data_IF_121757050212
#
_entry.id   IF_121757050212
#
_cell.length_a   1.000
_cell.length_b   1.000
_cell.length_c   1.000
_cell.angle_alpha   90.00
_cell.angle_beta   90.00
_cell.angle_gamma   90.00
#
_symmetry.space_group_name_H-M   'P 1'
#
loop_
_entity.id
_entity.type
_entity.pdbx_description
1 polymer ?
#
# COMPACT_ATOMS: atom_id res chain seq x y z
N UNK A 1 -27.66 66.91 21.97
CA UNK A 1 -28.83 66.24 21.66
C UNK A 1 -27.51 65.03 20.66
N UNK A 2 -27.13 65.65 19.52
CA UNK A 2 -26.08 64.77 18.35
C UNK A 2 -24.84 64.42 18.94
N UNK A 3 -24.38 64.70 20.38
CA UNK A 3 -22.99 63.73 20.69
C UNK A 3 -22.66 62.48 21.43
N UNK A 4 -24.02 62.55 21.72
CA UNK A 4 -24.06 60.89 22.41
C UNK A 4 -23.69 60.01 21.40
N UNK A 5 -24.83 59.76 20.24
CA UNK A 5 -24.60 58.94 19.46
C UNK A 5 -23.50 58.57 18.29
N UNK A 6 -22.48 59.83 18.46
CA UNK A 6 -21.53 59.71 17.99
C UNK A 6 -20.42 58.92 18.69
N UNK A 7 -20.37 59.10 19.55
CA UNK A 7 -19.40 58.70 20.50
C UNK A 7 -19.81 57.01 20.99
N UNK A 8 -20.62 56.42 21.45
CA UNK A 8 -21.53 55.13 20.95
C UNK A 8 -21.31 54.61 19.74
N UNK A 9 -21.78 55.35 19.22
CA UNK A 9 -20.97 54.47 17.68
C UNK A 9 -19.57 54.07 17.06
N UNK A 10 -18.90 55.02 17.62
CA UNK A 10 -17.26 54.84 17.51
C UNK A 10 -17.32 53.95 17.91
N UNK A 11 -17.39 53.97 19.72
CA UNK A 11 -16.83 52.67 20.28
C UNK A 11 -17.50 51.52 20.40
N UNK A 12 -18.54 51.36 19.86
CA UNK A 12 -19.50 50.07 19.31
C UNK A 12 -18.51 49.82 17.91
N UNK A 13 -17.97 50.52 17.30
CA UNK A 13 -17.26 49.81 16.05
C UNK A 13 -16.28 49.47 16.43
N UNK A 14 -15.39 49.83 17.22
CA UNK A 14 -14.01 49.46 17.79
C UNK A 14 -14.31 48.24 19.01
N UNK A 15 -15.34 47.94 19.29
CA UNK A 15 -15.46 46.65 19.70
C UNK A 15 -15.97 45.78 18.74
N UNK A 16 -17.28 45.89 18.10
CA UNK A 16 -17.01 44.64 16.67
C UNK A 16 -16.12 44.48 15.90
N UNK A 17 -15.19 45.49 15.86
CA UNK A 17 -13.92 45.17 14.93
C UNK A 17 -13.20 44.71 15.83
N UNK A 18 -12.73 44.82 17.79
CA UNK A 18 -12.15 43.69 18.37
C UNK A 18 -12.66 42.45 18.01
N UNK A 19 -13.77 42.18 18.39
CA UNK A 19 -14.84 41.29 18.36
C UNK A 19 -14.18 40.40 17.21
N UNK A 20 -14.74 41.05 16.21
CA UNK A 20 -14.57 40.23 14.97
C UNK A 20 -13.06 39.54 14.51
N UNK A 21 -12.41 40.67 15.19
CA UNK A 21 -10.84 39.99 15.20
C UNK A 21 -10.66 38.86 16.00
N UNK A 22 -11.01 38.80 17.42
CA UNK A 22 -10.92 37.95 18.32
C UNK A 22 -11.57 36.55 17.60
N UNK A 23 -12.74 36.55 17.07
CA UNK A 23 -13.72 35.66 16.67
C UNK A 23 -13.17 35.32 15.43
N UNK A 24 -12.25 35.87 14.62
CA UNK A 24 -11.60 35.16 13.30
C UNK A 24 -10.16 34.69 13.77
N UNK A 25 -9.62 35.10 15.35
CA UNK A 25 -8.59 34.38 15.45
C UNK A 25 -9.33 32.78 16.03
N UNK A 26 -10.53 32.59 16.67
CA UNK A 26 -10.84 31.46 17.49
C UNK A 26 -11.56 30.76 16.14
N UNK A 27 -11.88 31.28 15.14
CA UNK A 27 -12.69 30.58 14.09
C UNK A 27 -11.09 29.84 13.13
N UNK A 28 -10.03 30.14 13.39
CA UNK A 28 -8.64 29.78 12.56
C UNK A 28 -7.97 28.79 13.60
N UNK A 29 -8.01 29.25 14.97
CA UNK A 29 -7.87 28.04 15.87
C UNK A 29 -8.37 26.86 15.74
N UNK A 30 -9.97 27.00 15.78
CA UNK A 30 -11.09 26.01 15.77
C UNK A 30 -10.30 24.70 14.47
N UNK A 31 -10.17 25.32 13.42
CA UNK A 31 -9.79 24.90 11.96
C UNK A 31 -8.69 24.22 12.44
N UNK A 32 -7.84 24.99 12.50
CA UNK A 32 -6.70 24.05 12.90
C UNK A 32 -6.85 22.86 13.73
N UNK A 33 -7.16 23.29 14.79
CA UNK A 33 -7.82 21.76 15.48
C UNK A 33 -8.35 21.01 15.28
N UNK A 34 -9.57 21.22 13.96
CA UNK A 34 -10.53 20.61 13.58
C UNK A 34 -9.70 19.79 12.05
N UNK A 35 -8.73 20.26 11.74
CA UNK A 35 -7.93 19.64 10.90
C UNK A 35 -6.56 18.11 11.84
N UNK A 36 -6.32 19.26 12.63
CA UNK A 36 -5.57 17.64 13.40
C UNK A 36 -6.45 16.71 13.84
N UNK A 37 -7.81 16.95 14.35
CA UNK A 37 -8.56 15.88 14.50
C UNK A 37 -8.94 14.75 13.35
N UNK A 38 -9.16 15.18 12.35
CA UNK A 38 -9.35 14.94 11.04
C UNK A 38 -7.76 13.75 10.75
N UNK A 39 -6.83 14.35 10.86
CA UNK A 39 -5.53 13.22 10.49
C UNK A 39 -5.44 12.42 11.41
N UNK A 40 -5.65 12.49 12.70
CA UNK A 40 -5.73 11.38 13.48
C UNK A 40 -6.70 10.50 13.47
N UNK A 41 -8.06 11.03 13.45
CA UNK A 41 -9.04 10.00 12.65
C UNK A 41 -8.55 8.92 11.35
N UNK A 42 -7.69 9.52 10.30
CA UNK A 42 -7.59 9.09 9.55
C UNK A 42 -6.41 7.85 9.66
N UNK A 43 -5.13 8.67 10.53
CA UNK A 43 -4.39 7.72 10.92
C UNK A 43 -4.85 6.30 11.48
N UNK A 44 -5.86 6.75 12.57
CA UNK A 44 -6.37 5.59 13.18
C UNK A 44 -7.25 4.85 12.74
N UNK A 45 -7.91 5.02 11.94
CA UNK A 45 -8.57 3.96 10.83
C UNK A 45 -7.96 3.13 9.62
N UNK A 46 -6.72 3.75 9.80
CA UNK A 46 -5.72 2.57 8.65
C UNK A 46 -4.72 1.79 9.85
N UNK A 47 -4.28 2.52 10.59
CA UNK A 47 -3.98 1.55 11.53
C UNK A 47 -4.73 0.50 12.19
N UNK A 48 -5.79 0.64 12.57
CA UNK A 48 -7.02 -0.27 12.88
C UNK A 48 -7.25 -1.79 11.79
N UNK A 49 -6.68 -0.78 10.55
CA UNK A 49 -7.05 -2.13 9.51
C UNK A 49 -5.93 -2.87 8.86
N UNK A 50 -4.70 -2.10 9.54
CA UNK A 50 -3.46 -2.74 9.29
C UNK A 50 -3.22 -4.02 10.13
N UNK A 51 -3.63 -3.53 11.58
CA UNK A 51 -3.63 -4.28 12.69
C UNK A 51 -4.56 -5.79 12.91
N UNK A 52 -5.72 -5.18 11.98
CA UNK A 52 -6.70 -6.12 11.70
C UNK A 52 -6.45 -7.33 10.87
N UNK A 53 -5.89 -6.72 9.99
CA UNK A 53 -4.67 -7.51 9.05
C UNK A 53 -3.63 -8.97 9.23
N UNK A 54 -3.04 -7.78 9.84
CA UNK A 54 -1.96 -8.84 10.80
C UNK A 54 -2.47 -9.35 11.90
N UNK A 55 -3.41 -9.29 12.02
CA UNK A 55 -4.08 -10.76 13.29
C UNK A 55 -5.10 -11.83 12.38
N UNK A 56 -5.36 -11.28 10.93
CA UNK A 56 -5.96 -12.24 9.95
C UNK A 56 -4.71 -13.84 9.29
N UNK A 57 -3.72 -12.98 8.89
CA UNK A 57 -2.86 -13.96 8.46
C UNK A 57 -1.94 -15.31 9.06
N UNK A 58 -2.07 -15.09 10.66
CA UNK A 58 -1.90 -16.10 11.04
C UNK A 58 -0.29 -16.91 10.41
N UNK A 59 0.74 -15.18 10.18
CA UNK A 59 1.71 -15.62 9.79
C UNK A 59 2.78 -14.47 10.90
N UNK A 60 4.00 -14.64 10.84
CA UNK A 60 4.66 -13.66 11.74
C UNK A 60 4.81 -12.49 10.42
N UNK A 61 4.13 -11.17 11.45
CA UNK A 61 4.47 -9.85 10.55
C UNK A 61 5.21 -8.76 11.28
N UNK A 62 6.18 -7.85 10.78
CA UNK A 62 6.69 -6.95 10.94
C UNK A 62 5.71 -5.44 10.54
N UNK A 63 4.78 -4.82 11.42
CA UNK A 63 4.92 -3.48 11.04
C UNK A 63 5.64 -2.42 10.61
N UNK A 64 5.49 -1.50 9.42
CA UNK A 64 6.64 -0.72 9.04
C UNK A 64 5.60 0.69 8.35
N UNK A 65 6.46 1.46 8.76
CA UNK A 65 5.98 2.59 7.71
C UNK A 65 7.20 3.14 6.73
N UNK A 66 6.49 3.36 5.68
CA UNK A 66 6.79 4.40 4.57
C UNK A 66 7.23 5.37 4.83
N UNK A 67 9.08 5.96 5.11
CA UNK A 67 9.78 6.67 5.09
C UNK A 67 10.27 7.55 3.88
N UNK A 68 10.42 7.19 2.67
CA UNK A 68 11.12 7.97 1.54
C UNK A 68 10.74 7.24 0.00
N UNK A 69 10.25 7.84 -1.05
CA UNK A 69 10.09 7.15 -2.34
C UNK A 69 11.55 6.96 -2.76
N UNK A 70 11.95 6.15 -3.75
CA UNK A 70 12.77 6.21 -4.50
C UNK A 70 13.14 7.52 -5.52
N UNK A 71 14.53 8.48 -5.12
CA UNK A 71 14.36 9.81 -5.51
C UNK A 71 14.74 9.19 -6.99
N UNK A 72 15.37 7.93 -7.44
CA UNK A 72 15.99 8.39 -8.87
C UNK A 72 15.01 7.62 -10.31
N UNK A 73 13.50 7.18 -9.71
CA UNK A 73 12.65 7.33 -11.04
C UNK A 73 13.18 5.67 -11.54
N UNK A 74 14.14 5.10 -12.01
CA UNK A 74 14.53 3.96 -12.40
C UNK A 74 13.72 2.82 -12.11
N UNK A 75 13.60 2.56 -10.13
CA UNK A 75 12.68 1.87 -9.98
C UNK A 75 11.92 2.24 -9.26
N UNK A 76 10.58 1.64 -9.30
CA UNK A 76 9.57 2.05 -8.53
C UNK A 76 9.75 1.17 -6.99
N UNK A 77 10.56 2.06 -6.09
CA UNK A 77 10.54 1.30 -4.68
C UNK A 77 9.82 2.52 -3.60
N UNK A 78 10.28 1.82 -2.40
CA UNK A 78 9.68 2.66 -1.12
C UNK A 78 10.89 2.18 0.15
N UNK A 79 10.93 3.22 0.53
CA UNK A 79 11.82 2.94 1.93
C UNK A 79 11.20 2.33 2.99
N UNK A 80 11.35 1.64 3.71
CA UNK A 80 10.30 1.24 5.32
C UNK A 80 11.65 1.72 6.31
N UNK A 81 11.01 2.08 7.59
CA UNK A 81 11.53 2.16 8.82
C UNK A 81 12.24 0.83 9.71
N UNK A 82 12.22 -0.42 9.18
CA UNK A 82 12.28 -1.63 9.16
C UNK A 82 13.64 -2.43 8.59
N UNK A 83 14.51 -3.02 8.98
CA UNK A 83 15.50 -3.39 8.64
C UNK A 83 16.32 -4.73 9.08
N UNK A 84 17.26 -4.92 9.20
CA UNK A 84 17.90 -6.64 9.64
C UNK A 84 17.72 -6.59 11.59
N UNK A 85 18.03 -5.02 11.75
CA UNK A 85 17.49 -5.52 13.21
C UNK A 85 15.82 -6.02 14.05
N UNK A 86 15.02 -5.93 12.66
CA UNK A 86 13.62 -6.51 13.30
C UNK A 86 13.34 -7.84 12.24
N UNK A 87 14.34 -8.38 11.88
CA UNK A 87 14.60 -9.27 11.64
C UNK A 87 14.09 -9.76 9.61
N UNK A 88 13.68 -8.41 9.31
CA UNK A 88 13.54 -8.22 7.57
C UNK A 88 14.92 -8.65 6.95
N UNK A 89 14.39 -9.64 5.81
CA UNK A 89 15.49 -10.46 5.10
C UNK A 89 14.98 -9.85 3.56
N UNK A 90 16.04 -9.89 2.73
CA UNK A 90 15.87 -9.50 0.75
C UNK A 90 14.86 -10.68 0.84
N UNK A 91 13.63 -10.90 -0.27
CA UNK A 91 12.83 -11.51 -0.53
C UNK A 91 11.79 -12.12 0.19
N UNK A 92 11.79 -10.97 1.77
CA UNK A 92 10.74 -11.27 2.27
C UNK A 92 9.55 -10.21 1.59
N UNK A 93 8.21 -10.91 1.72
CA UNK A 93 7.05 -10.12 0.95
C UNK A 93 6.31 -9.06 1.53
N UNK A 94 5.78 -8.04 0.98
CA UNK A 94 5.24 -6.72 1.63
C UNK A 94 4.26 -6.51 1.30
N UNK A 95 2.82 -6.37 2.38
CA UNK A 95 1.36 -6.03 2.14
C UNK A 95 1.13 -5.04 2.72
N UNK A 96 -0.09 -4.90 2.72
CA UNK A 96 -0.67 -3.67 3.48
C UNK A 96 -2.41 -4.42 3.94
N UNK A 97 -3.46 -3.94 4.18
CA UNK A 97 -4.53 -4.83 4.12
C UNK A 97 -5.67 -4.95 2.72
N UNK A 98 -5.00 -4.15 1.33
CA UNK A 98 -5.65 -4.26 0.85
C UNK A 98 -5.11 -5.53 -0.25
N UNK A 99 -3.98 -5.54 0.01
CA UNK A 99 -2.93 -6.89 -0.74
C UNK A 99 -1.80 -6.65 -0.73
N UNK A 100 -1.11 -7.13 -2.16
CA UNK A 100 0.33 -7.88 -2.04
C UNK A 100 0.91 -5.81 -2.52
N UNK A 101 2.10 -5.23 -2.13
CA UNK A 101 2.66 -4.34 -2.02
C UNK A 101 3.81 -4.51 -3.21
N UNK A 102 4.69 -5.46 -2.66
CA UNK A 102 5.95 -6.18 -3.39
C UNK A 102 6.43 -6.40 -2.43
N UNK A 103 8.12 -6.56 -2.59
CA UNK A 103 9.53 -7.60 -2.12
C UNK A 103 10.08 -6.65 -1.60
N UNK A 104 11.08 -7.19 -0.09
CA UNK A 104 12.56 -6.57 0.07
C UNK A 104 13.52 -6.78 -1.22
N UNK A 105 14.35 -5.44 -1.88
CA UNK A 105 15.21 -6.06 -2.39
C UNK A 105 16.80 -5.61 -1.38
N UNK A 106 16.58 -4.89 -1.05
CA UNK A 106 17.93 -4.63 -0.14
C UNK A 106 17.40 -4.14 1.57
N UNK A 107 18.00 -4.34 2.32
CA UNK A 107 17.86 -4.39 3.89
C UNK A 107 19.53 -3.61 4.45
N UNK A 108 19.05 -2.48 5.17
CA UNK A 108 20.21 -2.10 5.92
C UNK A 108 19.57 -2.51 7.72
N UNK A 109 20.27 -2.03 8.25
CA UNK A 109 20.25 -2.08 9.85
C UNK A 109 18.59 -1.80 10.21
N UNK A 110 18.31 -0.77 10.21
CA UNK A 110 16.80 0.18 10.45
C UNK A 110 16.36 0.70 9.36
N UNK A 111 16.50 0.05 7.79
CA UNK A 111 15.31 0.54 6.99
C UNK A 111 15.79 -0.55 6.16
N UNK A 112 14.47 -0.85 5.12
CA UNK A 112 14.97 -1.50 4.44
C UNK A 112 14.43 -0.67 2.32
N UNK A 113 14.79 -1.27 1.48
CA UNK A 113 14.41 -1.23 0.25
C UNK A 113 13.28 -1.93 -0.23
N UNK A 114 12.19 -1.83 -0.61
CA UNK A 114 10.50 -2.38 -1.10
C UNK A 114 10.81 -2.52 -2.55
N UNK A 115 10.90 -3.09 -3.66
CA UNK A 115 10.31 -3.18 -4.96
C UNK A 115 8.73 -3.39 -5.24
N UNK A 116 8.01 -2.54 -5.91
CA UNK A 116 6.55 -2.56 -5.72
C UNK A 116 6.38 -3.57 -6.83
N UNK A 117 4.97 -4.05 -6.78
CA UNK A 117 4.25 -4.39 -7.75
C UNK A 117 4.17 -3.99 -8.88
N UNK A 118 3.91 -2.56 -9.37
CA UNK A 118 3.74 -2.30 -9.90
C UNK A 118 5.41 -1.68 -10.88
N UNK A 119 6.33 -1.85 -10.20
CA UNK A 119 7.35 -1.95 -11.27
C UNK A 119 7.74 -3.43 -12.51
N UNK A 120 8.41 -2.69 -13.39
CA UNK A 120 8.17 -3.42 -14.52
C UNK A 120 9.26 -4.56 -13.88
N UNK A 121 10.44 -4.41 -13.19
CA UNK A 121 10.97 -5.76 -12.71
C UNK A 121 10.31 -6.43 -11.56
N UNK A 122 9.29 -6.34 -11.01
CA UNK A 122 8.71 -7.10 -10.23
C UNK A 122 7.75 -7.71 -10.90
N UNK A 123 7.90 -8.76 -10.74
CA UNK A 123 7.04 -10.24 -10.95
C UNK A 123 6.60 -11.20 -9.58
N UNK A 124 4.92 -11.53 -9.87
CA UNK A 124 4.58 -12.21 -8.97
C UNK A 124 3.79 -13.34 -9.41
N UNK A 125 4.56 -14.53 -9.27
CA UNK A 125 3.07 -15.78 -9.23
C UNK A 125 1.91 -15.46 -9.11
N UNK A 126 0.93 -16.07 -10.01
CA UNK A 126 -0.71 -15.52 -9.42
C UNK A 126 -1.53 -16.50 -10.18
N UNK A 127 -2.29 -16.58 -9.73
CA UNK A 127 -3.47 -17.10 -9.92
C UNK A 127 -5.02 -16.44 -10.16
N UNK A 128 -5.87 -16.87 -10.89
CA UNK A 128 -7.04 -16.66 -11.06
C UNK A 128 -7.74 -17.26 -10.05
N UNK A 129 -8.38 -16.78 -9.17
CA UNK A 129 -8.92 -16.70 -8.16
C UNK A 129 -10.18 -18.09 -8.11
N UNK A 130 -11.41 -17.74 -9.15
CA UNK A 130 -12.11 -18.28 -9.29
C UNK A 130 -11.82 -19.90 -10.25
N UNK A 131 -11.38 -19.64 -11.49
CA UNK A 131 -11.09 -21.05 -12.28
C UNK A 131 -9.56 -21.71 -12.35
N UNK A 132 -8.80 -20.81 -11.29
CA UNK A 132 -7.68 -21.34 -10.53
C UNK A 132 -6.47 -21.34 -11.51
N UNK A 133 -6.43 -20.73 -12.65
CA UNK A 133 -5.59 -20.89 -13.82
C UNK A 133 -4.48 -19.76 -13.33
N UNK A 134 -3.20 -20.14 -13.79
CA UNK A 134 -1.72 -19.36 -13.07
C UNK A 134 -1.52 -18.48 -14.40
N UNK A 135 -0.87 -17.67 -14.12
CA UNK A 135 0.02 -16.59 -14.43
C UNK A 135 1.11 -16.22 -13.47
N UNK A 136 2.00 -15.05 -14.58
CA UNK A 136 2.51 -14.04 -13.60
C UNK A 136 2.15 -12.92 -13.53
N UNK A 137 1.98 -12.12 -12.88
CA UNK A 137 1.57 -10.61 -12.77
C UNK A 137 3.04 -10.03 -12.67
N UNK A 138 2.76 -8.81 -13.72
CA UNK A 138 4.35 -8.19 -13.66
C UNK A 138 3.90 -6.72 -14.10
N UNK A 139 4.71 -5.77 -13.25
CA UNK A 139 4.40 -4.21 -13.31
C UNK A 139 4.39 -3.65 -14.67
N UNK A 140 3.19 -2.40 -14.79
CA UNK A 140 3.05 -2.29 -16.34
C UNK A 140 3.44 -0.53 -16.02
N UNK A 141 2.73 -0.14 -15.55
CA UNK A 141 2.12 1.32 -15.35
C UNK A 141 2.02 1.91 -13.50
N UNK A 142 1.61 2.66 -13.31
CA UNK A 142 1.64 3.10 -11.38
C UNK A 142 0.12 2.65 -11.10
N UNK A 143 -0.80 2.07 -11.82
CA UNK A 143 -2.24 1.85 -11.54
C UNK A 143 -2.68 0.50 -12.56
N UNK A 144 -1.63 0.24 -12.95
CA UNK A 144 -1.90 -1.06 -13.91
C UNK A 144 -0.76 -2.20 -13.94
N UNK A 145 -1.18 -3.29 -13.73
CA UNK A 145 -0.18 -4.86 -14.00
C UNK A 145 -0.40 -5.71 -15.62
N UNK A 146 0.10 -6.45 -15.89
CA UNK A 146 -0.40 -6.89 -16.95
C UNK A 146 -0.03 -8.57 -16.00
N UNK A 147 -1.01 -9.34 -16.32
CA UNK A 147 -1.16 -10.83 -16.15
C UNK A 147 -0.17 -11.52 -17.59
N UNK A 148 1.03 -12.22 -17.20
CA UNK A 148 1.39 -12.87 -18.20
C UNK A 148 1.43 -14.41 -18.28
N UNK A 149 1.76 -15.02 -19.30
CA UNK A 149 1.95 -16.65 -19.61
C UNK A 149 0.61 -17.40 -19.10
N UNK A 150 -0.86 -16.61 -19.93
CA UNK A 150 -1.61 -17.18 -19.88
C UNK A 150 -2.16 -18.03 -21.12
N UNK A 151 -2.57 -19.19 -21.02
CA UNK A 151 -2.96 -19.79 -22.65
C UNK A 151 -4.07 -19.30 -23.08
N UNK A 152 -4.22 -19.34 -24.65
CA UNK A 152 -5.63 -18.92 -25.24
C UNK A 152 -7.18 -20.03 -24.35
N UNK A 153 -6.38 -20.94 -24.46
CA UNK A 153 -8.01 -21.91 -23.85
C UNK A 153 -7.89 -21.58 -22.39
N UNK A 154 -7.07 -20.79 -21.31
CA UNK A 154 -7.91 -20.58 -20.11
C UNK A 154 -9.07 -19.86 -19.63
N UNK A 155 -9.61 -20.43 -18.77
CA UNK A 155 -10.78 -19.17 -18.28
C UNK A 155 -10.44 -17.92 -17.31
N UNK A 156 -10.36 -16.68 -18.06
CA UNK A 156 -10.32 -15.85 -17.62
C UNK A 156 -11.37 -14.60 -18.09
N UNK A 157 -11.72 -13.89 -16.99
CA UNK A 157 -12.83 -13.03 -17.55
C UNK A 157 -12.31 -11.52 -16.86
N UNK A 158 -12.81 -10.02 -17.47
CA UNK A 158 -12.79 -9.37 -16.95
C UNK A 158 -13.73 -9.46 -15.56
N UNK A 159 -13.45 -8.65 -14.73
CA UNK A 159 -13.46 -8.67 -13.25
C UNK A 159 -13.29 -9.48 -11.83
N UNK A 160 -12.58 -10.58 -12.94
CA UNK A 160 -12.17 -11.84 -11.96
C UNK A 160 -10.81 -11.56 -11.13
N UNK A 161 -10.84 -11.67 -9.75
CA UNK A 161 -10.07 -11.43 -9.02
C UNK A 161 -8.25 -12.64 -8.59
N UNK A 162 -7.21 -11.56 -8.77
CA UNK A 162 -6.14 -11.86 -8.69
C UNK A 162 -4.88 -12.54 -7.71
N UNK A 163 -4.92 -13.11 -7.03
CA UNK A 163 -4.18 -13.45 -6.21
C UNK A 163 -2.65 -14.83 -6.07
N UNK A 164 -2.21 -14.30 -5.25
CA UNK A 164 -0.88 -14.89 -5.11
C UNK A 164 -1.00 -16.73 -5.27
N UNK A 165 -0.43 -17.15 -5.94
CA UNK A 165 -0.53 -18.58 -6.34
C UNK A 165 0.60 -19.26 -5.12
N UNK A 166 2.26 -19.01 -4.37
CA UNK A 166 2.16 -19.74 -3.18
C UNK A 166 3.63 -20.53 -3.99
N UNK A 167 3.71 -20.18 -5.40
CA UNK A 167 4.98 -21.15 -5.86
C UNK A 167 6.08 -20.65 -6.20
N UNK A 168 6.01 -19.50 -6.18
CA UNK A 168 7.43 -18.47 -6.34
C UNK A 168 8.13 -19.12 -5.20
N UNK A 169 7.87 -19.15 -3.96
CA UNK A 169 8.26 -19.26 -2.80
C UNK A 169 7.80 -17.78 -2.06
N UNK A 170 8.32 -16.67 -2.85
CA UNK A 170 8.37 -15.46 -1.82
C UNK A 170 7.14 -14.95 -0.90
N UNK A 171 5.74 -15.38 -2.09
CA UNK A 171 4.50 -14.60 -1.66
C UNK A 171 4.13 -16.01 -0.83
N UNK A 172 3.41 -16.31 0.06
CA UNK A 172 2.51 -17.10 0.89
C UNK A 172 1.13 -17.10 -0.18
N UNK A 173 1.09 -18.12 -0.21
CA UNK A 173 -0.68 -18.48 -1.28
C UNK A 173 -1.97 -17.43 -0.96
N UNK A 174 -2.88 -16.89 -1.95
CA UNK A 174 -3.93 -16.66 -1.89
C UNK A 174 -4.12 -14.73 -1.40
N UNK A 175 -2.92 -14.03 -1.21
CA UNK A 175 -2.69 -13.07 -1.21
C UNK A 175 -3.52 -11.93 -2.26
N UNK A 176 -4.28 -11.32 -2.31
CA UNK A 176 -5.15 -10.14 -2.94
C UNK A 176 -4.06 -9.40 -3.53
N UNK A 177 -3.71 -9.73 -5.32
CA UNK A 177 -3.34 -8.86 -6.04
C UNK A 177 -4.10 -7.78 -6.58
N UNK A 178 -4.76 -8.09 -7.39
CA UNK A 178 -5.85 -6.69 -8.02
C UNK A 178 -7.18 -7.37 -8.66
N UNK A 179 -7.78 -6.82 -9.45
CA UNK A 179 -8.60 -7.16 -10.52
C UNK A 179 -8.36 -7.35 -12.03
N UNK A 180 -9.17 -8.12 -12.79
CA UNK A 180 -8.59 -7.95 -14.10
C UNK A 180 -10.07 -7.24 -14.52
N UNK A 181 -8.67 -5.89 -15.58
CA UNK A 181 -9.87 -4.76 -16.15
C UNK A 181 -10.05 -5.38 -17.60
N UNK A 182 -9.16 -5.74 -18.46
CA UNK A 182 -9.28 -5.98 -19.80
C UNK A 182 -8.80 -7.67 -20.01
N UNK A 183 -9.06 -8.37 -21.25
CA UNK A 183 -8.57 -9.92 -21.56
C UNK A 183 -8.89 -9.51 -23.22
N UNK A 184 -7.30 -8.98 -23.61
CA UNK A 184 -7.13 -9.56 -25.11
C UNK A 184 -6.66 -10.67 -25.56
N UNK A 185 -7.26 -11.26 -26.52
CA UNK A 185 -6.97 -12.30 -27.57
C UNK A 185 -6.75 -11.71 -28.88
N UNK A 186 -5.30 -11.83 -29.24
CA UNK A 186 -4.50 -11.35 -30.26
C UNK A 186 -4.60 -12.03 -31.13
N UNK A 187 -4.81 -11.98 -32.59
CA UNK A 187 -4.38 -13.50 -33.10
C UNK A 187 -2.77 -13.32 -33.55
N UNK A 188 -2.37 -14.38 -33.77
CA UNK A 188 -0.73 -14.81 -33.59
C UNK A 188 -0.06 -14.94 -32.39
N UNK A 189 -0.54 -14.39 -31.43
CA UNK A 189 -0.19 -14.64 -29.87
C UNK A 189 -0.20 -16.25 -29.48
N UNK A 190 0.30 -16.23 -28.67
CA UNK A 190 0.58 -17.86 -28.05
C UNK A 190 -0.70 -17.48 -26.38
N UNK A 191 -0.02 -16.25 -26.05
CA UNK A 191 -0.92 -16.25 -24.93
C UNK A 191 -1.95 -14.70 -24.53
N UNK A 192 -2.79 -14.82 -23.91
CA UNK A 192 -3.62 -13.63 -23.84
C UNK A 192 -2.73 -12.54 -23.50
N UNK A 193 -3.40 -11.07 -23.49
CA UNK A 193 -3.07 -10.22 -23.00
C UNK A 193 -3.81 -9.30 -21.82
N UNK A 194 -3.60 -9.67 -20.57
CA UNK A 194 -4.20 -9.26 -19.51
C UNK A 194 -3.79 -8.50 -18.79
N UNK A 195 -4.67 -7.42 -18.40
CA UNK A 195 -4.72 -6.17 -17.75
C UNK A 195 -5.33 -6.24 -16.48
N UNK A 196 -4.68 -6.15 -15.21
CA UNK A 196 -4.57 -6.32 -14.05
C UNK A 196 -4.60 -4.66 -13.13
N UNK A 197 -5.81 -4.29 -12.75
CA UNK A 197 -5.55 -3.26 -11.66
C UNK A 197 -5.41 -3.89 -10.32
N UNK A 198 -4.45 -3.09 -10.14
CA UNK A 198 -3.70 -3.65 -8.33
C UNK A 198 -5.03 -3.19 -7.69
N UNK A 199 -5.14 -4.06 -6.26
CA UNK A 199 -5.89 -3.65 -5.45
C UNK A 199 -5.49 -2.53 -4.32
N UNK A 200 -4.20 -2.47 -4.31
CA UNK A 200 -3.33 -1.49 -3.34
C UNK A 200 -3.20 -0.13 -4.35
N UNK A 201 -3.64 1.06 -3.76
CA UNK A 201 -3.20 2.10 -4.19
C UNK A 201 -1.80 2.49 -3.66
N UNK A 202 -0.94 2.40 -4.22
CA UNK A 202 0.61 2.47 -3.99
C UNK A 202 0.79 4.20 -4.05
N UNK A 203 0.05 4.77 -4.72
CA UNK A 203 -0.10 7.08 -4.77
C UNK A 203 0.11 7.01 -2.83
N UNK A 204 -0.77 6.26 -2.03
CA UNK A 204 -1.33 6.67 -0.83
C UNK A 204 -0.82 5.44 0.14
N UNK A 205 0.60 4.56 0.00
CA UNK A 205 0.85 3.88 0.77
C UNK A 205 1.97 4.65 1.55
N UNK A 206 1.30 4.01 3.05
CA UNK A 206 2.13 4.50 4.16
C UNK A 206 2.59 3.79 5.32
N UNK A 207 1.47 2.93 5.32
CA UNK A 207 2.17 1.66 6.01
C UNK A 207 1.95 0.37 5.52
N UNK A 208 3.19 -0.42 5.69
CA UNK A 208 3.24 -1.97 5.50
C UNK A 208 3.56 -3.25 6.53
N UNK A 209 3.00 -4.22 5.94
CA UNK A 209 3.58 -5.29 6.76
C UNK A 209 4.35 -6.17 6.30
N UNK A 210 5.81 -6.45 6.52
CA UNK A 210 6.59 -7.25 6.35
C UNK A 210 6.69 -8.52 6.75
N UNK A 211 6.64 -9.49 5.91
CA UNK A 211 5.67 -11.02 6.15
C UNK A 211 6.86 -11.19 6.34
N UNK A 212 7.65 -12.48 7.50
CA UNK A 212 8.64 -13.10 8.09
C UNK A 212 8.46 -14.32 7.85
N UNK A 213 9.60 -14.69 7.06
CA UNK A 213 9.96 -16.50 6.66
C UNK A 213 10.30 -16.90 7.94
N UNK A 214 9.37 -17.85 8.70
CA UNK A 214 9.64 -18.38 10.13
C UNK A 214 11.62 -19.29 9.47
N UNK A 215 12.22 -19.41 10.05
CA UNK A 215 13.10 -20.41 9.30
C UNK A 215 12.64 -21.80 9.62
N UNK A 216 12.88 -22.26 8.28
CA UNK A 216 12.58 -24.12 8.31
C UNK A 216 14.00 -24.38 8.97
N UNK A 217 14.42 -24.71 9.98
CA UNK A 217 15.47 -25.21 10.68
C UNK A 217 16.11 -26.00 9.90
N UNK A 218 17.34 -25.87 9.63
CA UNK A 218 18.33 -27.17 8.69
C UNK A 218 18.43 -28.61 9.77
N UNK A 219 17.19 -29.33 9.98
CA UNK A 219 17.69 -30.91 10.53
C UNK A 219 18.05 -31.28 9.50
N UNK A 220 18.46 -31.42 8.21
CA UNK A 220 18.84 -32.39 7.08
C UNK A 220 20.16 -32.87 6.91
N UNK A 221 20.94 -32.22 8.32
CA UNK A 221 22.85 -32.45 8.12
C UNK A 221 22.98 -33.65 9.15
N UNK A 222 22.36 -34.09 10.02
CA UNK A 222 22.93 -34.79 11.51
C UNK A 222 22.27 -36.43 10.93
N UNK A 223 21.78 -36.87 9.83
CA UNK A 223 21.22 -38.14 9.58
C UNK A 223 21.97 -38.98 8.52
N UNK A 224 23.09 -38.05 8.20
CA UNK A 224 24.43 -39.12 7.41
C UNK A 224 25.78 -38.88 7.95
N UNK A 225 26.22 -39.23 9.04
CA UNK A 225 27.45 -39.90 9.87
C UNK A 225 27.07 -41.32 10.36
#
# INVERSE_FOLDING_TARGET
VWTQDFWSNYFFLVNVRRENAALKREIDALKMENSRYREQLFTHERLKSLLQFKQSLNIPAVAAQVIGLDPTGWFRSVIIDKGTSTGVKVDMPVVNAAGVVGRVVSVSPHYAKILLLVDQNSSVDSLIQRSRERGMVRGLRVDACTLDYMVKTSDVREGDNVVTSGLGGVFPKGLTIGKVILVEDIPGDLFKHITVKPAVDFSKLEEVLVILREKVSSEKEDRKN
#
